data_IF_864803286604
#
_entry.id   IF_864803286604
#
_cell.length_a   1.000
_cell.length_b   1.000
_cell.length_c   1.000
_cell.angle_alpha   90.00
_cell.angle_beta   90.00
_cell.angle_gamma   90.00
#
_symmetry.space_group_name_H-M   'P 1'
#
loop_
_entity.id
_entity.type
_entity.pdbx_description
1 polymer ?
#
# COMPACT_ATOMS: atom_id res chain seq x y z
N UNK A 1 -13.95 15.41 64.43
CA UNK A 1 -13.62 13.91 64.43
C UNK A 1 -13.12 13.46 63.08
N UNK A 2 -12.04 12.55 63.23
CA UNK A 2 -10.93 12.07 62.59
C UNK A 2 -11.26 11.50 60.91
N UNK A 3 -10.55 11.83 59.87
CA UNK A 3 -9.51 11.53 59.16
C UNK A 3 -10.39 9.58 58.02
N UNK A 4 -10.21 9.18 56.72
CA UNK A 4 -9.01 9.13 56.23
C UNK A 4 -9.08 8.88 54.60
N UNK A 5 -8.41 9.14 53.80
CA UNK A 5 -7.84 8.86 52.46
C UNK A 5 -8.77 7.26 52.40
N UNK A 6 -9.18 7.52 50.83
CA UNK A 6 -8.97 6.27 49.99
C UNK A 6 -8.33 6.75 48.94
N UNK A 7 -6.81 5.79 48.64
CA UNK A 7 -6.12 5.47 47.35
C UNK A 7 -7.06 4.86 46.46
N UNK A 8 -7.74 5.15 45.54
CA UNK A 8 -8.01 3.91 44.18
C UNK A 8 -6.45 3.48 43.66
N UNK A 9 -5.72 2.93 44.00
CA UNK A 9 -4.68 2.41 43.25
C UNK A 9 -5.10 1.66 41.87
N UNK A 10 -5.14 2.68 40.66
CA UNK A 10 -5.52 2.14 39.31
C UNK A 10 -4.32 1.29 39.28
N UNK A 11 -3.94 -0.16 39.55
CA UNK A 11 -3.26 -0.77 39.06
C UNK A 11 -2.91 -1.13 37.71
N UNK A 12 -2.21 -0.76 37.07
CA UNK A 12 -2.06 -0.77 35.65
C UNK A 12 -1.08 -2.16 35.53
N UNK A 13 -1.55 -2.96 35.06
CA UNK A 13 -0.80 -4.60 34.92
C UNK A 13 0.01 -4.21 33.35
N UNK A 14 1.04 -3.51 33.23
CA UNK A 14 1.68 -3.46 32.89
C UNK A 14 2.55 -4.63 32.09
N UNK A 15 2.03 -5.60 31.74
CA UNK A 15 2.85 -6.33 30.73
C UNK A 15 4.45 -6.51 30.78
N UNK A 16 5.17 -6.68 31.27
CA UNK A 16 7.05 -6.41 30.49
C UNK A 16 6.89 -7.07 29.32
N UNK A 17 6.69 -6.62 28.09
CA UNK A 17 7.21 -7.19 27.42
C UNK A 17 8.48 -7.49 27.40
N UNK A 18 8.73 -8.77 27.14
CA UNK A 18 9.69 -9.90 27.06
C UNK A 18 10.36 -9.33 25.71
N UNK A 19 11.63 -8.76 26.07
CA UNK A 19 12.98 -8.40 25.08
C UNK A 19 13.62 -9.95 24.74
N UNK A 20 13.08 -10.71 24.48
CA UNK A 20 13.36 -12.15 24.13
C UNK A 20 13.52 -12.38 22.79
N UNK A 21 13.14 -11.55 21.56
CA UNK A 21 13.10 -11.36 20.22
C UNK A 21 14.04 -10.72 19.79
N UNK A 22 15.15 -10.00 20.40
CA UNK A 22 16.50 -9.21 20.04
C UNK A 22 18.02 -9.62 20.08
N UNK A 23 17.66 -10.81 20.48
CA UNK A 23 19.13 -11.48 20.96
C UNK A 23 19.58 -12.82 20.24
N UNK A 24 19.02 -13.34 19.26
CA UNK A 24 19.76 -13.92 18.33
C UNK A 24 20.64 -13.59 16.80
N UNK A 25 20.76 -12.33 16.78
CA UNK A 25 22.24 -12.18 15.77
C UNK A 25 23.62 -11.48 16.19
N UNK A 26 23.65 -12.56 16.98
CA UNK A 26 25.06 -12.43 17.32
C UNK A 26 25.99 -13.00 16.46
N UNK A 27 25.73 -12.60 15.22
CA UNK A 27 27.12 -12.23 14.44
C UNK A 27 28.51 -12.01 15.12
N UNK A 28 29.37 -12.85 15.66
CA UNK A 28 31.00 -12.64 16.23
C UNK A 28 31.39 -12.19 14.98
N UNK A 29 31.14 -11.00 13.98
CA UNK A 29 31.76 -10.55 13.12
C UNK A 29 31.63 -9.13 13.20
N UNK A 30 30.94 -8.53 14.01
CA UNK A 30 30.55 -6.82 13.87
C UNK A 30 31.71 -6.17 13.85
N UNK A 31 32.66 -5.44 13.26
CA UNK A 31 33.66 -4.25 13.55
C UNK A 31 33.02 -3.50 14.00
N UNK A 32 33.60 -2.84 15.18
CA UNK A 32 33.53 -1.83 15.72
C UNK A 32 33.26 -0.64 15.34
N UNK A 33 32.29 -0.04 15.76
CA UNK A 33 31.43 1.25 14.79
C UNK A 33 33.01 2.40 14.51
N UNK A 34 32.83 2.83 13.44
CA UNK A 34 33.47 3.39 12.79
C UNK A 34 33.53 4.81 13.17
N UNK A 35 34.56 5.79 13.08
CA UNK A 35 34.90 6.94 14.08
C UNK A 35 33.97 8.15 13.25
N UNK A 36 33.28 8.60 13.83
CA UNK A 36 31.84 9.87 13.40
C UNK A 36 32.24 10.23 12.08
N UNK A 37 33.38 10.35 11.60
CA UNK A 37 34.38 11.52 10.54
C UNK A 37 34.39 10.22 9.20
N UNK A 38 34.41 8.90 9.41
CA UNK A 38 34.21 7.74 8.17
C UNK A 38 33.10 8.36 7.25
N UNK A 39 32.95 8.58 5.74
CA UNK A 39 31.72 8.66 5.00
C UNK A 39 31.15 7.65 5.22
N UNK A 40 29.43 7.47 5.82
CA UNK A 40 29.30 6.03 5.73
C UNK A 40 28.72 5.39 4.21
N UNK A 41 29.44 3.98 3.96
CA UNK A 41 29.11 3.51 2.58
C UNK A 41 27.71 3.81 2.12
N UNK A 42 27.84 3.72 0.95
CA UNK A 42 25.88 4.11 1.02
C UNK A 42 25.47 2.65 0.84
N UNK A 43 24.15 2.78 1.49
CA UNK A 43 23.31 1.47 2.53
C UNK A 43 23.05 1.05 0.71
N UNK A 44 23.15 -0.84 1.10
CA UNK A 44 22.80 -1.50 0.16
C UNK A 44 21.46 -1.52 -0.74
N UNK A 45 21.77 -2.06 -2.15
CA UNK A 45 20.33 -1.46 -2.25
C UNK A 45 19.02 -1.86 -2.18
N UNK A 46 18.13 -1.76 -1.54
CA UNK A 46 16.88 -2.82 -0.87
C UNK A 46 16.62 -3.66 -1.92
N UNK A 47 17.10 -4.95 -2.44
CA UNK A 47 17.21 -5.92 -3.73
C UNK A 47 16.14 -6.75 -2.83
N UNK A 48 15.52 -7.85 -3.56
CA UNK A 48 14.55 -8.85 -3.19
C UNK A 48 15.35 -10.22 -3.10
N UNK A 49 14.82 -10.52 -1.72
CA UNK A 49 15.48 -11.89 -1.79
C UNK A 49 15.45 -13.13 -2.18
N UNK A 50 16.88 -14.21 -1.82
CA UNK A 50 16.42 -15.13 -2.94
C UNK A 50 15.91 -15.84 -2.16
N UNK A 51 15.04 -16.89 -3.50
CA UNK A 51 13.96 -17.85 -3.24
C UNK A 51 12.68 -17.43 -2.89
N UNK A 52 12.24 -15.91 -2.26
CA UNK A 52 11.39 -15.41 -2.37
C UNK A 52 10.36 -14.99 -3.29
N UNK A 53 8.89 -14.82 -3.59
CA UNK A 53 7.90 -14.60 -4.24
C UNK A 53 8.73 -12.95 -4.86
N UNK A 54 8.73 -12.93 -5.88
CA UNK A 54 8.78 -11.67 -6.64
C UNK A 54 7.71 -11.39 -7.14
N UNK A 55 6.72 -9.91 -7.21
CA UNK A 55 5.93 -9.21 -8.12
C UNK A 55 6.06 -9.91 -9.23
N UNK A 56 5.01 -10.73 -9.93
CA UNK A 56 5.15 -10.99 -11.67
C UNK A 56 5.11 -10.33 -12.69
N UNK A 57 5.94 -10.01 -13.51
CA UNK A 57 6.19 -8.83 -14.51
C UNK A 57 4.95 -9.10 -15.10
N UNK A 58 4.12 -9.87 -15.49
CA UNK A 58 3.18 -10.38 -16.01
C UNK A 58 1.59 -9.12 -15.84
N UNK A 59 1.46 -8.50 -14.55
CA UNK A 59 0.84 -7.85 -14.07
C UNK A 59 1.37 -6.51 -13.59
N UNK A 60 2.55 -6.27 -14.18
CA UNK A 60 3.67 -4.88 -14.06
C UNK A 60 2.04 -4.19 -15.68
N UNK A 61 1.26 -4.01 -15.23
CA UNK A 61 0.36 -3.16 -16.39
C UNK A 61 0.69 -1.56 -15.92
N UNK A 62 0.36 -0.90 -17.00
CA UNK A 62 0.16 0.95 -16.86
C UNK A 62 -1.46 0.93 -16.70
N UNK A 63 -1.94 1.29 -15.84
CA UNK A 63 -2.90 2.16 -15.41
C UNK A 63 -3.31 3.14 -16.49
N UNK A 64 -4.42 3.25 -17.44
CA UNK A 64 -4.62 4.53 -18.03
C UNK A 64 -6.12 4.98 -17.51
N UNK A 65 -5.79 6.58 -17.25
CA UNK A 65 -7.16 7.18 -16.73
C UNK A 65 -7.36 8.55 -17.10
N UNK A 66 -8.35 9.06 -17.10
CA UNK A 66 -8.81 10.36 -17.88
C UNK A 66 -8.82 11.06 -16.70
N UNK A 67 -8.99 12.84 -16.79
CA UNK A 67 -9.45 13.97 -15.73
C UNK A 67 -10.38 14.12 -15.81
N UNK A 68 -10.92 14.09 -14.92
CA UNK A 68 -12.45 14.85 -14.18
C UNK A 68 -12.41 15.90 -13.79
N UNK A 69 -13.23 16.90 -14.89
CA UNK A 69 -14.44 18.24 -13.96
C UNK A 69 -14.29 18.23 -12.87
N UNK A 70 -15.22 17.24 -12.32
CA UNK A 70 -16.22 17.74 -11.48
C UNK A 70 -16.38 16.13 -10.43
N UNK A 71 -16.90 16.06 -9.09
CA UNK A 71 -16.87 15.08 -8.25
C UNK A 71 -18.41 15.01 -7.69
N UNK A 72 -18.64 13.92 -7.35
CA UNK A 72 -20.26 13.61 -6.73
C UNK A 72 -21.12 12.16 -7.06
N UNK A 73 -21.92 12.30 -6.45
CA UNK A 73 -23.10 11.24 -6.69
C UNK A 73 -23.29 10.91 -8.39
N UNK A 74 -23.70 11.85 -8.91
CA UNK A 74 -24.14 11.35 -9.92
C UNK A 74 -23.49 11.26 -11.21
N UNK A 75 -22.77 12.07 -10.71
CA UNK A 75 -21.28 12.07 -12.15
C UNK A 75 -20.33 10.68 -11.79
N UNK A 76 -20.22 10.27 -10.81
CA UNK A 76 -19.90 9.03 -10.35
C UNK A 76 -21.24 7.99 -11.42
N UNK A 77 -22.04 7.90 -10.84
CA UNK A 77 -22.88 7.20 -11.55
C UNK A 77 -23.21 7.39 -12.34
N UNK A 78 -22.69 8.53 -13.49
CA UNK A 78 -22.88 8.46 -14.79
C UNK A 78 -21.57 7.60 -15.55
N UNK A 79 -20.15 7.78 -14.86
CA UNK A 79 -18.80 7.36 -15.15
C UNK A 79 -19.27 6.06 -15.38
N UNK A 80 -20.04 5.21 -14.31
CA UNK A 80 -19.94 3.52 -14.21
C UNK A 80 -20.76 3.33 -15.63
N UNK A 81 -21.65 4.17 -15.38
CA UNK A 81 -22.79 3.76 -16.58
C UNK A 81 -21.79 3.74 -18.07
N UNK A 82 -20.72 4.67 -18.17
CA UNK A 82 -20.05 4.83 -19.45
C UNK A 82 -18.85 2.88 -19.15
N UNK A 83 -18.76 2.59 -18.51
CA UNK A 83 -18.06 1.27 -18.10
C UNK A 83 -16.54 2.28 -17.53
N UNK A 84 -16.44 3.12 -16.59
CA UNK A 84 -15.29 4.06 -16.16
C UNK A 84 -15.56 3.75 -14.43
N UNK A 85 -14.92 3.74 -14.00
CA UNK A 85 -14.70 3.94 -12.26
C UNK A 85 -13.88 5.74 -12.42
N UNK A 86 -14.83 5.90 -11.21
CA UNK A 86 -14.51 7.40 -10.78
C UNK A 86 -13.25 7.00 -9.75
N UNK A 87 -12.30 7.93 -9.96
CA UNK A 87 -10.85 7.46 -8.77
C UNK A 87 -10.42 9.28 -8.34
N UNK A 88 -9.50 8.95 -7.53
CA UNK A 88 -8.88 10.28 -7.03
C UNK A 88 -7.35 9.79 -6.87
N UNK A 89 -6.22 10.64 -7.57
CA UNK A 89 -5.52 10.59 -7.09
C UNK A 89 -4.54 11.54 -5.94
N UNK A 90 -4.37 11.24 -4.98
CA UNK A 90 -3.57 12.06 -3.91
C UNK A 90 -1.88 12.34 -4.08
N UNK A 91 -1.83 13.46 -3.95
CA UNK A 91 -0.46 13.93 -3.87
C UNK A 91 0.58 13.38 -2.23
N UNK A 92 1.83 13.12 -2.59
CA UNK A 92 2.20 12.66 -0.98
C UNK A 92 2.41 13.30 0.52
N UNK A 93 2.72 14.38 0.19
CA UNK A 93 3.27 15.22 1.46
C UNK A 93 1.66 15.62 2.42
N UNK A 94 0.62 15.51 1.79
CA UNK A 94 -0.80 15.12 2.28
C UNK A 94 -1.63 14.48 2.04
N UNK A 95 -1.18 13.13 1.36
CA UNK A 95 -2.18 11.76 1.00
C UNK A 95 -2.71 12.04 1.82
N UNK A 96 -2.33 11.84 3.23
CA UNK A 96 -3.34 10.80 4.71
C UNK A 96 -4.32 11.42 4.72
N UNK A 97 -4.01 13.51 5.05
CA UNK A 97 -5.16 14.02 5.58
C UNK A 97 -6.08 14.52 4.46
N UNK A 98 -5.73 14.71 3.14
CA UNK A 98 -6.34 15.23 2.02
C UNK A 98 -5.98 16.59 1.47
N UNK A 99 -4.70 16.48 0.98
CA UNK A 99 -3.68 17.09 0.50
C UNK A 99 -4.74 17.66 -1.03
N UNK A 100 -3.75 18.45 -1.73
CA UNK A 100 -4.07 18.30 -3.50
C UNK A 100 -4.38 17.40 -4.35
N UNK A 101 -5.78 17.09 -4.28
CA UNK A 101 -5.91 15.73 -5.24
C UNK A 101 -6.72 16.14 -6.71
N UNK A 102 -5.89 15.23 -7.70
CA UNK A 102 -6.53 14.91 -8.87
C UNK A 102 -8.02 13.95 -8.85
N UNK A 103 -8.90 14.48 -8.92
CA UNK A 103 -10.12 13.90 -10.30
C UNK A 103 -9.87 12.83 -11.43
N UNK A 104 -9.78 11.83 -11.51
CA UNK A 104 -9.64 10.73 -12.56
C UNK A 104 -10.76 9.63 -12.40
N UNK A 105 -10.97 9.02 -14.04
CA UNK A 105 -11.85 7.85 -14.56
C UNK A 105 -10.62 7.30 -15.18
N UNK A 106 -10.98 5.78 -14.66
CA UNK A 106 -10.17 4.82 -14.84
C UNK A 106 -10.96 3.28 -15.61
N UNK A 107 -10.43 3.11 -16.45
CA UNK A 107 -11.05 1.73 -17.36
C UNK A 107 -11.44 0.63 -16.41
N UNK A 108 -12.71 -0.05 -16.06
CA UNK A 108 -13.52 -0.67 -15.24
C UNK A 108 -13.12 -1.78 -15.56
N UNK A 109 -12.71 -2.33 -16.53
CA UNK A 109 -12.10 -3.64 -16.91
C UNK A 109 -10.57 -3.65 -16.82
N UNK A 110 -10.19 -2.97 -16.93
CA UNK A 110 -8.42 -3.20 -16.10
C UNK A 110 -8.64 -3.09 -14.82
N UNK A 111 -9.02 -2.41 -14.64
CA UNK A 111 -9.19 -2.76 -12.58
C UNK A 111 -9.46 -3.96 -12.16
N UNK A 112 -10.76 -4.00 -12.71
CA UNK A 112 -11.57 -5.35 -12.37
C UNK A 112 -10.65 -6.34 -12.41
N UNK A 113 -9.77 -6.87 -13.57
CA UNK A 113 -8.95 -7.67 -14.24
C UNK A 113 -7.59 -7.75 -13.55
N UNK A 114 -7.00 -6.56 -12.83
CA UNK A 114 -5.89 -6.09 -11.78
C UNK A 114 -6.15 -7.21 -10.33
N UNK A 115 -7.51 -6.73 -10.28
CA UNK A 115 -8.15 -7.02 -8.89
C UNK A 115 -8.27 -8.49 -8.68
N UNK A 116 -8.90 -9.24 -9.72
CA UNK A 116 -9.15 -10.34 -9.93
C UNK A 116 -7.91 -11.42 -10.16
N UNK A 117 -6.61 -11.09 -10.68
CA UNK A 117 -5.43 -11.77 -10.82
C UNK A 117 -5.00 -11.26 -9.55
N UNK A 118 -4.32 -9.63 -8.99
CA UNK A 118 -3.54 -9.84 -8.27
C UNK A 118 -4.27 -10.28 -6.55
N UNK A 119 -5.69 -10.57 -6.49
CA UNK A 119 -6.53 -9.91 -4.86
C UNK A 119 -6.28 -8.89 -4.64
N UNK A 120 -7.54 -8.51 -4.09
CA UNK A 120 -7.61 -6.98 -3.63
C UNK A 120 -6.14 -6.64 -2.33
N UNK A 121 -5.41 -7.63 -1.43
CA UNK A 121 -4.66 -7.29 -0.69
C UNK A 121 -3.26 -6.44 -1.65
N UNK A 122 -2.69 -7.83 -2.30
CA UNK A 122 -2.14 -7.64 -3.16
C UNK A 122 -1.82 -6.10 -3.99
N UNK A 123 -2.82 -5.90 -4.34
CA UNK A 123 -3.52 -4.61 -5.56
C UNK A 123 -3.05 -3.43 -4.87
N UNK A 124 -3.42 -3.33 -3.15
CA UNK A 124 -3.49 -2.39 -2.65
C UNK A 124 -1.88 -2.25 -2.54
N UNK A 125 -0.96 -3.40 -2.20
CA UNK A 125 0.00 -3.32 -1.30
C UNK A 125 1.42 -3.24 -3.06
N UNK A 126 0.89 -3.06 -3.88
CA UNK A 126 1.58 -2.94 -5.26
C UNK A 126 1.98 -1.75 -5.86
N UNK A 127 3.07 -0.98 -6.26
CA UNK A 127 2.94 -0.20 -7.20
C UNK A 127 2.31 0.08 -8.97
N UNK A 128 2.30 0.84 -8.97
CA UNK A 128 1.64 0.59 -10.53
C UNK A 128 1.94 2.00 -11.36
N UNK A 129 2.27 2.46 -12.71
CA UNK A 129 2.49 3.15 -13.85
C UNK A 129 0.91 3.74 -13.80
N UNK A 130 0.70 4.94 -13.88
CA UNK A 130 -0.32 5.57 -14.39
C UNK A 130 0.05 6.54 -15.17
N UNK A 131 -0.93 6.73 -16.44
CA UNK A 131 -0.67 7.29 -17.35
C UNK A 131 -2.04 8.16 -17.23
N UNK A 132 -2.44 9.42 -17.45
CA UNK A 132 -3.09 10.08 -17.36
C UNK A 132 -3.26 10.84 -18.98
N UNK A 133 -4.13 10.78 -19.52
CA UNK A 133 -4.45 11.00 -20.87
C UNK A 133 -5.71 11.82 -21.34
N UNK A 134 -5.91 12.93 -22.25
CA UNK A 134 -7.01 13.66 -22.65
C UNK A 134 -8.56 12.72 -22.69
N UNK A 135 -8.26 11.78 -23.59
CA UNK A 135 -8.99 10.69 -23.41
C UNK A 135 -8.60 9.55 -23.83
N UNK A 136 -9.77 8.40 -23.58
CA UNK A 136 -9.11 6.80 -23.65
C UNK A 136 -8.51 6.37 -25.21
N UNK A 137 -9.12 7.05 -26.08
CA UNK A 137 -8.94 6.71 -27.55
C UNK A 137 -8.05 7.34 -27.99
N UNK A 138 -7.55 8.00 -27.71
CA UNK A 138 -6.15 9.26 -27.95
C UNK A 138 -4.81 8.52 -27.63
N UNK A 139 -3.62 8.22 -28.27
CA UNK A 139 -2.60 7.31 -27.99
C UNK A 139 -1.66 8.66 -27.93
N UNK A 140 -1.96 9.98 -28.31
CA UNK A 140 -1.17 10.65 -28.63
C UNK A 140 -1.10 11.82 -27.29
N UNK A 141 -2.05 11.75 -26.53
CA UNK A 141 -1.88 13.16 -25.88
C UNK A 141 -1.95 12.86 -23.94
N UNK A 142 -1.08 12.31 -23.75
CA UNK A 142 -0.28 12.22 -22.64
C UNK A 142 -0.21 12.94 -21.74
N UNK A 143 -1.20 13.57 -20.69
CA UNK A 143 -1.22 14.59 -20.00
C UNK A 143 0.07 14.38 -18.84
N UNK A 144 -0.38 13.01 -18.14
CA UNK A 144 0.67 13.01 -16.70
C UNK A 144 1.05 11.33 -16.42
N UNK A 145 2.07 11.32 -16.30
CA UNK A 145 2.79 10.06 -16.13
C UNK A 145 3.47 10.11 -14.62
N UNK A 146 2.69 9.09 -14.10
CA UNK A 146 2.71 9.16 -12.41
C UNK A 146 2.90 7.92 -11.77
N UNK A 147 3.95 7.13 -10.83
CA UNK A 147 4.43 6.26 -10.32
C UNK A 147 3.28 6.16 -8.51
N UNK A 148 1.87 5.17 -8.84
CA UNK A 148 1.08 5.99 -7.75
C UNK A 148 0.75 4.10 -7.32
N UNK A 149 0.34 4.57 -5.64
CA UNK A 149 0.21 3.58 -4.81
C UNK A 149 -1.43 3.04 -4.54
N UNK A 150 -1.93 2.18 -4.80
CA UNK A 150 -3.40 2.04 -4.43
C UNK A 150 -3.31 1.91 -3.33
N UNK A 151 -4.36 3.21 -2.44
CA UNK A 151 -4.50 3.44 -1.26
C UNK A 151 -6.15 2.34 -0.80
N UNK A 152 -6.97 2.85 -1.40
CA UNK A 152 -7.89 1.63 -1.12
C UNK A 152 -8.98 1.79 -2.52
N UNK A 153 -9.97 0.48 -2.72
CA UNK A 153 -10.63 0.02 -3.35
C UNK A 153 -11.87 -0.22 -2.94
N UNK A 154 -13.08 0.06 -3.59
CA UNK A 154 -14.70 -0.19 -3.07
C UNK A 154 -15.03 -1.18 -3.78
N UNK A 155 -15.18 -2.31 -3.83
CA UNK A 155 -16.45 -3.31 -4.53
C UNK A 155 -17.84 -3.08 -4.07
N UNK A 156 -18.10 -3.59 -5.24
CA UNK A 156 -19.67 -3.92 -4.87
C UNK A 156 -19.89 -5.07 -4.50
N UNK A 157 -20.13 -4.95 -3.43
CA UNK A 157 -20.71 -6.62 -2.83
C UNK A 157 -21.34 -7.77 -3.37
N UNK A 158 -21.91 -7.56 -4.11
CA UNK A 158 -22.92 -8.79 -4.67
C UNK A 158 -22.52 -8.80 -6.18
N UNK A 159 -21.41 -7.89 -6.80
CA UNK A 159 -20.94 -8.66 -8.22
C UNK A 159 -19.36 -8.25 -8.13
N UNK A 160 -18.52 -8.12 -7.46
CA UNK A 160 -17.47 -7.38 -7.56
C UNK A 160 -16.93 -6.68 -8.39
N UNK A 161 -18.03 -5.78 -9.03
CA UNK A 161 -17.36 -4.19 -9.60
C UNK A 161 -17.09 -3.21 -8.60
N UNK A 162 -15.62 -2.69 -9.66
CA UNK A 162 -15.05 -1.98 -8.67
C UNK A 162 -16.16 -0.35 -8.78
N UNK A 163 -16.22 0.09 -7.87
CA UNK A 163 -17.29 1.24 -7.74
C UNK A 163 -16.11 2.71 -7.34
N UNK A 164 -15.04 2.62 -7.10
CA UNK A 164 -14.53 3.64 -6.70
C UNK A 164 -12.94 2.93 -6.26
N UNK A 165 -11.59 3.97 -6.88
CA UNK A 165 -10.60 3.73 -6.82
C UNK A 165 -9.70 4.68 -6.16
N UNK A 166 -8.67 4.51 -4.85
CA UNK A 166 -7.65 5.74 -4.42
C UNK A 166 -6.46 5.59 -4.52
N UNK A 167 -5.29 6.30 -5.36
CA UNK A 167 -4.53 6.38 -5.74
C UNK A 167 -3.55 7.54 -4.39
N UNK A 168 -2.40 7.11 -3.59
CA UNK A 168 -1.48 8.31 -3.42
C UNK A 168 -0.36 8.37 -4.17
N UNK A 169 0.47 9.44 -5.12
CA UNK A 169 1.50 9.49 -5.48
C UNK A 169 2.84 8.90 -4.68
N UNK A 170 3.93 7.95 -5.32
CA UNK A 170 4.34 6.80 -5.39
C UNK A 170 5.94 7.61 -5.51
N UNK A 171 6.62 8.85 -5.95
CA UNK A 171 7.79 8.55 -6.25
C UNK A 171 9.26 8.13 -5.34
N UNK A 172 9.89 7.90 -6.07
CA UNK A 172 10.86 6.79 -5.41
C UNK A 172 11.73 7.12 -4.49
N UNK A 173 11.67 8.29 -4.08
CA UNK A 173 12.18 8.89 -2.70
C UNK A 173 11.16 8.48 -1.54
N UNK A 174 10.14 8.12 -2.00
CA UNK A 174 8.73 8.61 -0.89
C UNK A 174 8.50 7.18 0.00
N UNK A 175 8.41 7.98 1.42
CA UNK A 175 8.12 7.36 2.29
C UNK A 175 6.30 6.87 2.78
N UNK A 176 6.32 6.07 2.59
CA UNK A 176 4.46 5.52 1.98
C UNK A 176 4.17 4.24 3.35
N UNK A 177 3.46 4.67 4.28
CA UNK A 177 2.50 3.27 4.75
C UNK A 177 1.45 2.95 3.83
N UNK A 178 2.11 1.43 4.01
CA UNK A 178 1.41 -0.01 3.29
C UNK A 178 1.39 -0.87 3.93
N UNK A 179 0.04 -1.45 3.77
CA UNK A 179 -0.36 -2.93 4.60
C UNK A 179 0.08 -3.57 3.39
N UNK A 180 0.97 -4.37 3.48
CA UNK A 180 1.25 -5.91 3.28
C UNK A 180 1.12 -7.00 3.54
N UNK A 181 0.68 -7.96 2.79
CA UNK A 181 -0.32 -8.78 2.93
C UNK A 181 1.26 -10.11 3.78
N UNK A 182 0.99 -10.51 4.40
CA UNK A 182 1.73 -11.85 4.95
C UNK A 182 1.13 -13.15 4.21
N UNK A 183 2.79 -13.73 3.77
CA UNK A 183 2.09 -15.00 3.45
C UNK A 183 2.91 -16.01 4.40
N UNK A 184 2.33 -17.48 4.85
CA UNK A 184 3.08 -18.15 5.84
C UNK A 184 3.09 -19.45 4.37
N UNK A 185 4.67 -19.91 4.61
CA UNK A 185 5.19 -20.86 3.88
C UNK A 185 5.92 -22.13 4.91
N UNK A 186 5.60 -23.18 5.05
CA UNK A 186 6.48 -24.31 5.32
C UNK A 186 4.91 -24.59 6.76
N UNK A 187 4.23 -24.32 6.41
CA UNK A 187 2.85 -25.13 7.11
C UNK A 187 2.75 -26.47 6.90
N UNK A 188 2.98 -27.11 5.69
CA UNK A 188 3.66 -28.50 5.82
C UNK A 188 4.33 -29.56 6.66
N UNK A 189 5.34 -28.91 6.99
CA UNK A 189 7.14 -29.14 7.44
C UNK A 189 6.65 -28.65 8.91
N UNK A 190 5.68 -27.99 9.50
CA UNK A 190 5.48 -27.50 10.54
C UNK A 190 5.29 -28.71 11.66
N UNK A 191 5.58 -29.30 12.65
CA UNK A 191 6.04 -29.83 13.14
C UNK A 191 4.55 -29.49 14.59
N UNK A 192 4.32 -28.49 14.67
CA UNK A 192 3.58 -27.62 15.78
C UNK A 192 1.87 -28.22 15.03
N UNK A 193 1.79 -28.05 13.65
CA UNK A 193 0.84 -28.09 12.84
C UNK A 193 0.28 -29.55 12.60
N UNK A 194 1.45 -30.13 12.26
CA UNK A 194 1.49 -31.97 12.00
C UNK A 194 0.50 -32.71 13.34
N UNK A 195 0.85 -31.90 14.65
CA UNK A 195 0.20 -32.84 15.95
C UNK A 195 -1.11 -32.16 16.37
N UNK A 196 -1.39 -31.09 15.97
CA UNK A 196 -2.88 -30.50 15.64
C UNK A 196 -3.03 -29.26 16.77
#
# INVERSE_FOLDING_TARGET
MLLYRSLLTKSSHVRPYSRSAFALVQQDDNPPPPPPSSPQPPAPPLTYLDGLPRPDPKYAETILATPRASSGKSIAARERKAGRVPGIVFEQEDGQNGGNKRLISVRSNQIRKLVGQLGRSFFLSRVFDLEVRSDFDSDTDIIEKVRVLPRLIHLNSATDAPLNVTFIRAPSHALLKVDVPLVLRGEDVSPGLRKG
#
